data_IF_315665676365
#
_entry.id   IF_315665676365
#
_cell.length_a   1.000
_cell.length_b   1.000
_cell.length_c   1.000
_cell.angle_alpha   90.00
_cell.angle_beta   90.00
_cell.angle_gamma   90.00
#
_symmetry.space_group_name_H-M   'P 1'
#
loop_
_entity.id
_entity.type
_entity.pdbx_description
1 polymer ?
#
# COMPACT_ATOMS: atom_id res chain seq x y z
N UNK A 1 37.68 -5.08 -10.58
CA UNK A 1 37.00 -4.17 -9.17
C UNK A 1 35.93 -4.81 -8.63
N UNK A 2 35.58 -5.63 -8.13
CA UNK A 2 34.78 -6.09 -6.86
C UNK A 2 34.43 -4.97 -6.45
N UNK A 3 33.77 -4.00 -6.65
CA UNK A 3 32.99 -2.80 -5.89
C UNK A 3 32.16 -3.25 -4.64
N UNK A 4 32.41 -3.32 -3.51
CA UNK A 4 31.50 -3.37 -2.76
C UNK A 4 30.08 -3.11 -2.96
N UNK A 5 29.42 -4.18 -2.79
CA UNK A 5 27.81 -3.77 -2.64
C UNK A 5 27.21 -3.29 -1.45
N UNK A 6 26.44 -2.51 -1.66
CA UNK A 6 25.12 -2.30 -0.53
C UNK A 6 24.29 -3.18 0.02
N UNK A 7 24.34 -4.30 0.75
CA UNK A 7 23.30 -4.75 0.53
C UNK A 7 22.05 -4.20 1.39
N UNK A 8 20.41 -4.67 0.95
CA UNK A 8 19.39 -4.00 1.18
C UNK A 8 19.06 -3.87 3.05
N UNK A 9 19.89 -4.45 3.49
CA UNK A 9 19.60 -4.23 5.07
C UNK A 9 20.44 -3.06 5.87
N UNK A 10 21.72 -2.86 4.54
CA UNK A 10 22.63 -1.74 4.93
C UNK A 10 21.94 0.15 4.53
N UNK A 11 21.38 -0.19 3.61
CA UNK A 11 20.69 1.07 2.83
C UNK A 11 19.88 2.57 3.42
N UNK A 12 20.66 3.10 3.48
CA UNK A 12 20.43 4.46 4.25
C UNK A 12 18.81 4.92 3.20
N UNK A 13 19.07 4.92 1.65
CA UNK A 13 17.72 5.00 0.77
C UNK A 13 17.92 3.74 -0.32
N UNK A 14 16.40 3.96 -0.25
CA UNK A 14 16.13 2.86 -1.77
C UNK A 14 15.34 3.36 -2.55
N UNK A 15 15.80 3.07 -3.70
CA UNK A 15 15.00 3.77 -4.69
C UNK A 15 14.13 2.72 -4.77
N UNK A 16 12.62 3.43 -4.93
CA UNK A 16 11.47 2.25 -6.12
C UNK A 16 11.32 3.12 -6.56
N UNK A 17 10.96 1.40 -8.13
CA UNK A 17 10.56 1.34 -9.28
C UNK A 17 8.70 0.55 -8.79
N UNK A 18 8.08 1.43 -9.40
CA UNK A 18 6.49 0.57 -9.57
C UNK A 18 6.67 -0.38 -10.57
N UNK A 19 5.06 -0.86 -11.18
CA UNK A 19 4.76 -1.68 -11.83
C UNK A 19 6.38 -1.76 -13.15
N UNK A 20 7.25 -2.71 -13.82
CA UNK A 20 7.80 -2.94 -14.80
C UNK A 20 7.16 -3.57 -15.92
N UNK A 21 6.64 -4.16 -15.79
CA UNK A 21 5.77 -5.07 -17.40
C UNK A 21 7.28 -5.51 -18.13
N UNK A 22 8.34 -5.78 -17.57
CA UNK A 22 9.34 -6.50 -18.85
C UNK A 22 9.70 -5.17 -19.20
N UNK A 23 9.84 -3.68 -19.40
CA UNK A 23 10.48 -2.92 -19.75
C UNK A 23 12.28 -2.55 -18.91
N UNK A 24 12.96 -3.54 -19.46
CA UNK A 24 13.83 -3.37 -18.95
C UNK A 24 14.89 -1.48 -19.48
N UNK A 25 14.49 -1.34 -20.56
CA UNK A 25 14.74 0.23 -20.76
C UNK A 25 14.35 1.16 -19.37
N UNK A 26 13.16 1.06 -18.83
CA UNK A 26 13.07 1.93 -17.85
C UNK A 26 13.29 1.94 -16.41
N UNK A 27 13.92 0.17 -16.48
CA UNK A 27 14.88 -0.11 -14.81
C UNK A 27 16.10 0.50 -15.00
N UNK A 28 17.01 0.67 -16.45
CA UNK A 28 18.17 1.02 -16.95
C UNK A 28 18.21 2.57 -16.50
N UNK A 29 17.23 3.29 -16.84
CA UNK A 29 16.94 4.69 -16.88
C UNK A 29 16.33 5.27 -15.08
N UNK A 30 15.94 4.11 -14.75
CA UNK A 30 15.60 4.29 -12.91
C UNK A 30 17.17 4.15 -12.49
N UNK A 31 17.52 3.14 -12.62
CA UNK A 31 18.91 3.27 -11.99
C UNK A 31 20.06 4.09 -12.15
N UNK A 32 19.91 4.74 -13.75
CA UNK A 32 20.38 5.69 -13.90
C UNK A 32 20.54 7.22 -13.13
N UNK A 33 19.29 7.55 -13.25
CA UNK A 33 19.05 8.66 -11.83
C UNK A 33 18.92 8.92 -10.49
N UNK A 34 19.02 7.31 -10.28
CA UNK A 34 18.97 7.15 -9.08
C UNK A 34 20.58 7.11 -8.22
N UNK A 35 21.23 6.33 -8.88
CA UNK A 35 22.86 6.15 -8.71
C UNK A 35 23.48 7.50 -9.04
N UNK A 36 22.87 8.95 -10.35
CA UNK A 36 23.10 10.14 -9.96
C UNK A 36 22.71 10.78 -8.37
N UNK A 37 21.96 10.31 -7.66
CA UNK A 37 21.39 10.83 -6.45
C UNK A 37 22.29 10.07 -5.53
N UNK A 38 23.52 8.71 -5.78
CA UNK A 38 23.76 8.06 -4.71
C UNK A 38 22.88 6.97 -4.03
N UNK A 39 21.67 6.64 -4.65
CA UNK A 39 21.31 5.00 -4.26
C UNK A 39 21.66 4.19 -4.77
N UNK A 40 21.91 3.54 -3.74
CA UNK A 40 22.97 1.71 -4.44
C UNK A 40 21.80 1.10 -4.66
N UNK A 41 20.80 0.89 -3.35
CA UNK A 41 19.71 0.14 -3.48
C UNK A 41 18.58 0.16 -3.95
N UNK A 42 18.53 -0.83 -5.44
CA UNK A 42 16.71 -0.23 -5.90
C UNK A 42 15.98 -1.63 -5.37
N UNK A 43 14.51 -1.71 -5.46
CA UNK A 43 13.82 -2.32 -5.45
C UNK A 43 12.16 -2.06 -6.19
N UNK A 44 12.08 -3.31 -7.07
CA UNK A 44 11.18 -3.16 -7.89
C UNK A 44 9.71 -4.04 -6.93
N UNK A 45 8.57 -3.18 -7.09
CA UNK A 45 7.50 -3.47 -6.30
C UNK A 45 6.54 -4.59 -7.23
N UNK A 46 6.97 -5.81 -7.83
CA UNK A 46 6.93 -6.44 -8.39
C UNK A 46 6.22 -6.02 -10.04
N UNK A 47 5.78 -7.63 -10.74
CA UNK A 47 5.73 -6.77 -12.66
C UNK A 47 6.76 -7.38 -13.17
N UNK A 48 8.05 -7.48 -12.94
CA UNK A 48 9.19 -6.89 -13.23
C UNK A 48 9.49 -7.47 -14.65
N UNK A 49 8.96 -8.77 -14.69
CA UNK A 49 9.03 -9.19 -16.50
C UNK A 49 9.77 -9.95 -16.79
N UNK A 50 11.80 -9.68 -15.80
CA UNK A 50 12.88 -10.21 -16.75
C UNK A 50 13.45 -11.44 -16.88
N UNK A 51 11.98 -12.46 -16.65
CA UNK A 51 12.17 -13.93 -17.11
C UNK A 51 10.88 -14.53 -17.64
N UNK A 52 10.44 -13.56 -18.46
CA UNK A 52 8.83 -13.95 -19.61
C UNK A 52 9.43 -15.03 -20.48
N UNK A 53 8.42 -15.68 -20.59
CA UNK A 53 8.43 -16.88 -21.71
C UNK A 53 8.61 -16.02 -22.93
N UNK A 54 9.44 -17.24 -23.92
CA UNK A 54 9.51 -16.39 -25.32
C UNK A 54 10.39 -15.39 -25.19
N UNK A 55 11.32 -14.37 -24.19
CA UNK A 55 12.13 -13.56 -23.94
C UNK A 55 14.02 -14.28 -23.98
N UNK A 56 14.55 -13.79 -24.27
CA UNK A 56 15.87 -13.76 -24.12
C UNK A 56 16.66 -13.39 -22.49
N UNK A 57 15.50 -14.19 -21.53
CA UNK A 57 15.82 -14.21 -20.23
C UNK A 57 17.46 -13.98 -19.34
N UNK A 58 18.49 -14.68 -19.99
CA UNK A 58 19.66 -14.76 -19.47
C UNK A 58 20.24 -13.99 -19.91
N UNK A 59 20.14 -13.11 -21.23
CA UNK A 59 20.38 -12.04 -21.96
C UNK A 59 20.40 -10.57 -20.90
N UNK A 60 18.96 -10.62 -20.95
CA UNK A 60 18.59 -9.64 -19.81
C UNK A 60 18.88 -9.24 -18.55
N UNK A 61 19.09 -10.85 -18.07
CA UNK A 61 19.85 -10.61 -16.26
C UNK A 61 21.11 -10.02 -16.76
N UNK A 62 21.55 -10.46 -18.02
CA UNK A 62 23.08 -9.93 -17.97
C UNK A 62 23.58 -8.99 -17.94
N UNK A 63 22.41 -8.06 -18.91
CA UNK A 63 22.85 -6.73 -19.29
C UNK A 63 22.36 -5.82 -17.84
N UNK A 64 21.00 -6.46 -17.55
CA UNK A 64 20.88 -5.15 -16.26
C UNK A 64 22.06 -5.58 -15.24
N UNK A 65 22.19 -7.13 -14.64
CA UNK A 65 23.79 -7.12 -14.25
C UNK A 65 24.74 -6.53 -14.41
N UNK A 66 25.26 -6.44 -15.51
CA UNK A 66 26.14 -5.39 -15.66
C UNK A 66 26.01 -3.76 -15.33
N UNK A 67 25.49 -3.21 -16.13
CA UNK A 67 24.52 -2.36 -15.95
C UNK A 67 24.76 -1.33 -14.39
N UNK A 68 24.47 -2.58 -13.67
CA UNK A 68 24.28 -1.94 -11.98
C UNK A 68 25.63 -2.44 -11.62
N UNK A 69 26.31 -3.16 -11.66
CA UNK A 69 27.92 -3.55 -11.60
C UNK A 69 28.78 -1.89 -12.00
N UNK A 70 28.35 -1.67 -12.90
CA UNK A 70 29.33 -0.25 -13.25
C UNK A 70 28.44 0.70 -12.46
N UNK A 71 27.44 0.45 -11.96
CA UNK A 71 27.03 1.89 -11.22
C UNK A 71 26.79 1.56 -9.22
N UNK A 72 27.73 0.34 -9.07
CA UNK A 72 27.51 0.17 -7.37
C UNK A 72 26.44 -0.24 -7.13
N UNK A 73 25.61 -0.74 -8.29
CA UNK A 73 23.95 -0.74 -7.58
C UNK A 73 24.06 -2.31 -7.37
N UNK A 74 22.71 -2.64 -6.48
CA UNK A 74 21.88 -4.25 -6.37
C UNK A 74 20.63 -3.74 -6.26
N UNK A 75 19.98 -4.52 -7.48
CA UNK A 75 18.41 -4.46 -7.71
C UNK A 75 17.61 -5.54 -6.90
N UNK A 76 16.84 -5.62 -6.06
CA UNK A 76 15.96 -6.19 -5.51
C UNK A 76 14.14 -6.23 -5.71
N UNK A 77 13.76 -6.92 -5.71
CA UNK A 77 12.01 -7.29 -6.28
C UNK A 77 11.44 -8.15 -5.27
N UNK A 78 10.16 -7.73 -5.48
CA UNK A 78 9.23 -8.41 -4.91
C UNK A 78 8.51 -9.32 -6.32
N UNK A 79 7.94 -10.79 -6.69
CA UNK A 79 7.29 -10.87 -7.77
C UNK A 79 5.75 -10.44 -7.46
N UNK A 80 5.41 -10.22 -8.72
CA UNK A 80 4.01 -9.53 -9.51
C UNK A 80 3.95 -10.72 -9.89
N UNK A 81 1.91 -10.29 -10.75
CA UNK A 81 1.15 -11.24 -11.12
C UNK A 81 1.69 -11.64 -12.59
N UNK A 82 2.50 -10.85 -12.99
CA UNK A 82 3.49 -10.44 -14.48
C UNK A 82 4.84 -10.82 -14.29
N UNK A 83 5.05 -11.93 -13.31
CA UNK A 83 6.35 -13.10 -13.48
C UNK A 83 6.35 -14.30 -13.74
N UNK A 84 7.19 -14.73 -13.88
CA UNK A 84 7.36 -16.13 -14.09
C UNK A 84 7.72 -16.97 -13.22
N UNK A 85 6.19 -17.41 -12.28
CA UNK A 85 6.70 -17.88 -11.63
C UNK A 85 7.13 -19.36 -11.28
N UNK A 86 6.99 -20.21 -12.56
CA UNK A 86 7.68 -21.03 -12.67
C UNK A 86 9.03 -21.38 -12.77
N UNK A 87 9.50 -20.18 -13.47
CA UNK A 87 10.99 -19.68 -14.14
C UNK A 87 11.38 -19.78 -12.45
N UNK A 88 11.18 -18.82 -11.75
CA UNK A 88 11.65 -17.94 -10.59
C UNK A 88 11.84 -19.00 -9.66
N UNK A 89 10.90 -19.83 -9.24
CA UNK A 89 11.23 -21.18 -8.58
C UNK A 89 12.56 -21.95 -8.88
N UNK A 90 12.65 -22.13 -10.19
CA UNK A 90 13.92 -22.42 -10.48
C UNK A 90 15.20 -22.30 -9.39
N UNK A 91 14.90 -21.04 -9.54
CA UNK A 91 16.29 -20.67 -8.46
C UNK A 91 16.34 -21.03 -7.29
N UNK A 92 17.06 -21.48 -6.45
CA UNK A 92 16.98 -22.06 -5.19
C UNK A 92 17.24 -20.55 -3.76
N UNK A 93 16.76 -20.68 -3.21
CA UNK A 93 16.55 -19.84 -2.11
C UNK A 93 18.01 -19.97 -0.83
N UNK A 94 18.85 -18.48 -0.83
CA UNK A 94 19.88 -19.66 -0.32
C UNK A 94 19.76 -19.27 1.66
N UNK A 95 20.60 -19.42 1.80
CA UNK A 95 21.40 -19.44 3.10
C UNK A 95 20.88 -17.97 4.32
N UNK A 96 20.60 -17.13 3.76
CA UNK A 96 20.38 -15.87 3.86
C UNK A 96 18.68 -15.48 3.65
N UNK A 97 18.24 -16.53 3.34
CA UNK A 97 16.58 -16.22 3.22
C UNK A 97 16.58 -15.24 1.13
N UNK A 98 17.27 -15.00 0.38
CA UNK A 98 17.00 -14.66 -0.20
C UNK A 98 17.10 -15.45 -1.70
N UNK A 99 16.45 -14.91 -3.01
CA UNK A 99 16.96 -15.84 -4.60
C UNK A 99 17.61 -14.79 -5.22
N UNK A 100 18.77 -15.35 -5.71
CA UNK A 100 19.94 -14.90 -5.95
C UNK A 100 19.69 -14.96 -7.80
N UNK A 101 19.25 -14.28 -8.26
CA UNK A 101 19.19 -14.37 -10.14
C UNK A 101 20.55 -13.74 -11.05
N UNK A 102 21.28 -12.83 -10.08
CA UNK A 102 22.99 -12.85 -10.19
C UNK A 102 23.33 -12.27 -9.15
N UNK A 103 24.73 -11.99 -9.39
CA UNK A 103 25.36 -11.36 -8.10
C UNK A 103 24.48 -9.89 -7.87
N UNK A 104 23.95 -8.93 -8.87
CA UNK A 104 23.51 -7.31 -8.49
C UNK A 104 21.49 -7.93 -8.53
N UNK A 105 20.66 -9.04 -8.80
CA UNK A 105 19.72 -8.98 -8.48
C UNK A 105 19.11 -10.09 -8.55
N UNK A 106 18.46 -9.88 -7.16
CA UNK A 106 18.25 -10.53 -6.07
C UNK A 106 16.59 -10.40 -5.90
N UNK A 107 15.91 -11.87 -5.87
CA UNK A 107 14.34 -11.71 -5.47
C UNK A 107 14.39 -11.96 -4.20
N UNK A 108 13.33 -11.30 -3.58
CA UNK A 108 13.05 -11.09 -1.94
C UNK A 108 11.68 -12.10 -1.84
N UNK A 109 12.03 -13.08 -1.49
CA UNK A 109 10.89 -14.34 -1.64
C UNK A 109 9.69 -14.54 -0.14
N UNK A 110 8.25 -14.39 -0.39
CA UNK A 110 7.73 -13.95 0.56
C UNK A 110 7.82 -14.73 1.41
N UNK A 111 7.63 -13.82 2.84
CA UNK A 111 7.98 -13.90 4.12
C UNK A 111 9.18 -13.35 4.14
N UNK A 112 10.36 -12.87 3.22
CA UNK A 112 11.56 -12.80 3.47
C UNK A 112 11.22 -11.41 4.69
N UNK A 113 12.09 -11.22 5.35
CA UNK A 113 12.68 -10.88 6.75
C UNK A 113 14.07 -9.79 6.62
N UNK A 114 14.10 -8.67 7.21
CA UNK A 114 15.30 -7.93 7.45
C UNK A 114 15.26 -6.59 8.70
N UNK A 115 16.06 -6.81 9.01
CA UNK A 115 16.19 -5.58 9.95
C UNK A 115 17.33 -4.28 9.02
N UNK A 116 16.74 -2.92 8.91
CA UNK A 116 17.83 -1.81 8.27
C UNK A 116 18.31 -1.21 9.23
N UNK A 117 19.57 -0.84 8.71
CA UNK A 117 20.66 -0.54 9.70
C UNK A 117 19.75 0.88 10.65
N UNK A 118 19.11 1.38 10.45
CA UNK A 118 18.05 2.33 10.97
C UNK A 118 17.63 1.85 12.64
N UNK A 119 17.10 0.08 12.27
CA UNK A 119 16.60 -0.63 13.31
C UNK A 119 15.40 -0.71 12.92
N UNK A 120 14.38 -0.41 11.94
CA UNK A 120 13.32 -0.73 11.55
C UNK A 120 13.14 -1.82 10.44
N UNK A 121 11.97 -2.93 10.66
CA UNK A 121 12.15 -4.35 10.42
C UNK A 121 11.30 -3.86 8.95
N UNK A 122 11.77 -4.60 7.85
CA UNK A 122 11.41 -4.58 6.29
C UNK A 122 10.56 -6.38 6.46
N UNK A 123 9.57 -6.62 5.55
CA UNK A 123 9.31 -7.51 5.11
C UNK A 123 8.69 -7.49 4.01
N UNK A 124 8.39 -8.61 3.09
CA UNK A 124 7.87 -9.20 2.12
C UNK A 124 7.28 -9.98 1.92
N UNK A 125 6.09 -8.99 0.59
CA UNK A 125 4.94 -10.22 0.58
C UNK A 125 4.48 -9.89 -0.87
N UNK A 126 5.30 -10.94 -1.56
CA UNK A 126 4.69 -10.33 -3.36
C UNK A 126 3.63 -11.40 -3.63
N UNK A 127 2.82 -11.59 -5.30
CA UNK A 127 2.14 -11.83 -5.58
C UNK A 127 0.56 -11.05 -5.47
N UNK A 128 0.18 -11.50 -6.75
CA UNK A 128 -1.49 -10.59 -6.96
C UNK A 128 -2.00 -11.65 -7.75
N UNK A 129 -3.60 -11.72 -7.80
CA UNK A 129 -4.38 -12.47 -8.65
C UNK A 129 -4.47 -11.52 -9.72
N UNK A 130 -4.15 -11.68 -11.00
CA UNK A 130 -4.44 -11.31 -11.90
C UNK A 130 -6.26 -11.67 -12.85
N UNK A 131 -6.40 -10.45 -12.68
CA UNK A 131 -7.98 -9.99 -12.97
C UNK A 131 -9.22 -10.26 -14.82
N UNK A 132 -7.33 -10.27 -15.56
CA UNK A 132 -7.62 -10.73 -17.01
C UNK A 132 -7.12 -12.54 -17.19
N UNK A 133 -7.31 -13.17 -15.86
CA UNK A 133 -6.86 -14.28 -15.79
C UNK A 133 -7.49 -15.33 -17.07
N UNK A 134 -8.40 -15.42 -17.24
CA UNK A 134 -9.71 -16.05 -18.11
C UNK A 134 -9.35 -15.80 -19.40
N UNK A 135 -8.41 -14.35 -19.91
CA UNK A 135 -8.03 -14.69 -20.93
C UNK A 135 -6.70 -15.00 -21.75
N UNK A 136 -5.95 -15.44 -20.37
CA UNK A 136 -4.55 -16.05 -20.90
C UNK A 136 -4.42 -17.73 -20.58
N UNK A 137 -3.59 -17.73 -21.16
CA UNK A 137 -2.64 -19.32 -21.48
C UNK A 137 -1.75 -19.50 -20.40
N UNK A 138 -1.72 -21.11 -20.33
CA UNK A 138 -1.04 -21.40 -19.07
C UNK A 138 1.10 -20.82 -19.08
N UNK A 139 1.14 -20.28 -20.65
CA UNK A 139 2.61 -19.68 -20.78
C UNK A 139 2.35 -17.88 -20.20
N UNK A 140 1.32 -17.20 -19.99
CA UNK A 140 1.20 -15.91 -19.39
C UNK A 140 0.29 -15.96 -17.87
N UNK A 141 0.20 -16.82 -17.16
CA UNK A 141 -0.81 -17.42 -15.70
C UNK A 141 0.07 -18.53 -15.45
N UNK A 142 -0.13 -17.92 -14.05
CA UNK A 142 0.83 -18.89 -13.26
C UNK A 142 -0.32 -19.08 -12.25
N UNK A 143 -0.87 -20.52 -11.22
CA UNK A 143 -1.48 -20.59 -10.22
C UNK A 143 -0.73 -20.05 -8.86
N UNK A 144 0.76 -19.94 -8.66
CA UNK A 144 1.41 -19.39 -8.18
C UNK A 144 1.41 -18.05 -7.57
N UNK A 145 0.80 -17.16 -8.48
CA UNK A 145 0.43 -15.98 -8.73
C UNK A 145 -0.21 -15.66 -7.18
N UNK A 146 -1.04 -16.74 -6.85
CA UNK A 146 -1.91 -16.24 -5.62
C UNK A 146 -0.84 -16.70 -3.87
N UNK A 147 -1.10 -15.91 -3.42
CA UNK A 147 -0.99 -15.78 -1.86
C UNK A 147 -0.99 -16.80 -1.40
N UNK A 148 -0.57 -17.87 -0.72
CA UNK A 148 -1.44 -19.08 0.13
C UNK A 148 -1.35 -18.78 1.76
N UNK A 149 -1.72 -19.59 2.11
CA UNK A 149 -1.73 -19.48 3.81
C UNK A 149 -0.15 -20.03 4.05
N UNK A 150 0.79 -21.13 3.52
CA UNK A 150 1.86 -21.20 3.96
C UNK A 150 2.48 -19.63 3.80
N UNK A 151 2.31 -19.10 2.70
CA UNK A 151 3.22 -17.75 2.80
C UNK A 151 2.82 -17.01 4.02
N UNK A 152 1.62 -16.83 4.37
CA UNK A 152 1.37 -16.33 5.54
C UNK A 152 1.67 -16.85 7.00
N UNK A 153 1.69 -18.24 7.07
CA UNK A 153 2.45 -18.92 7.97
C UNK A 153 4.71 -18.73 7.89
N UNK A 154 4.75 -18.48 6.66
CA UNK A 154 6.00 -17.97 6.52
C UNK A 154 6.41 -16.32 6.96
N UNK A 155 5.55 -15.71 6.43
CA UNK A 155 5.77 -14.09 6.95
C UNK A 155 5.76 -14.18 8.28
N UNK A 156 4.74 -15.44 9.01
CA UNK A 156 4.65 -14.32 10.30
C UNK A 156 3.68 -13.30 10.69
N UNK A 157 3.68 -12.94 12.43
CA UNK A 157 2.80 -11.90 12.86
C UNK A 157 3.68 -11.33 13.73
N UNK A 158 4.94 -11.12 13.41
CA UNK A 158 5.53 -10.40 14.30
C UNK A 158 5.38 -8.75 13.38
N UNK A 159 5.44 -7.10 13.81
CA UNK A 159 5.51 -6.50 13.38
C UNK A 159 6.84 -5.73 12.39
N UNK A 160 5.79 -5.65 11.31
CA UNK A 160 7.44 -4.36 10.06
C UNK A 160 7.09 -3.49 10.27
N UNK A 161 7.90 -2.58 10.39
CA UNK A 161 7.75 -1.19 9.84
C UNK A 161 7.54 -0.71 8.46
N UNK A 162 8.08 -1.82 7.66
CA UNK A 162 7.74 -1.38 6.47
C UNK A 162 7.50 -2.65 5.84
N UNK A 163 6.10 -2.47 5.26
CA UNK A 163 5.84 -4.09 4.17
C UNK A 163 5.84 -3.68 2.65
N UNK A 164 6.98 -4.52 2.10
CA UNK A 164 6.99 -4.02 0.43
C UNK A 164 5.95 -5.61 -0.28
N UNK A 165 5.54 -5.38 -1.22
CA UNK A 165 4.42 -6.18 -1.77
C UNK A 165 4.02 -5.65 -3.19
N UNK A 166 3.09 -6.08 -3.40
CA UNK A 166 2.45 -6.09 -5.19
C UNK A 166 1.08 -5.75 -5.00
N UNK A 167 0.51 -6.64 -4.56
CA UNK A 167 -1.05 -6.09 -4.12
C UNK A 167 -1.37 -4.93 -3.42
N UNK A 168 -2.76 -5.05 -3.18
CA UNK A 168 -3.09 -3.99 -1.53
C UNK A 168 -3.79 -4.41 -0.99
N UNK A 169 -3.57 -3.73 0.32
CA UNK A 169 -4.42 -4.29 1.74
C UNK A 169 -6.22 -3.54 1.54
N UNK A 170 -7.57 -4.36 1.95
CA UNK A 170 -8.33 -3.56 1.77
C UNK A 170 -8.70 -2.42 2.55
N UNK A 171 -9.76 -1.80 2.03
CA UNK A 171 -10.36 -0.83 2.64
C UNK A 171 -9.11 0.99 2.49
N UNK A 172 -8.94 0.69 1.09
CA UNK A 172 -8.19 2.23 0.23
C UNK A 172 -9.20 2.61 -0.27
N UNK A 173 -9.63 3.87 0.44
CA UNK A 173 -10.87 4.49 0.02
C UNK A 173 -10.48 5.08 -1.31
N UNK A 174 -9.93 5.74 -2.37
CA UNK A 174 -9.54 6.24 -3.51
C UNK A 174 -9.14 5.09 -4.69
N UNK A 175 -8.52 4.02 -4.04
CA UNK A 175 -8.71 2.36 -4.86
C UNK A 175 -9.77 1.88 -4.79
N UNK A 176 -10.28 1.45 -4.20
CA UNK A 176 -12.05 0.80 -3.77
C UNK A 176 -13.22 1.44 -4.87
N UNK A 177 -13.14 2.88 -4.60
CA UNK A 177 -13.85 3.92 -5.44
C UNK A 177 -13.74 3.83 -7.03
N UNK A 178 -11.96 3.42 -7.74
CA UNK A 178 -11.73 3.41 -8.72
C UNK A 178 -12.09 2.01 -9.34
N UNK A 179 -12.00 1.03 -8.55
CA UNK A 179 -11.85 -0.59 -8.99
C UNK A 179 -13.85 -0.34 -9.20
N UNK A 180 -14.84 -0.08 -8.22
CA UNK A 180 -15.65 -0.23 -8.25
C UNK A 180 -16.28 0.62 -9.76
N UNK A 181 -15.64 1.68 -10.10
CA UNK A 181 -15.96 2.12 -11.25
C UNK A 181 -16.05 1.63 -12.86
N UNK A 182 -15.05 0.62 -12.29
CA UNK A 182 -14.37 -0.10 -13.56
C UNK A 182 -14.85 -1.80 -12.90
N UNK A 183 -15.52 -1.77 -12.38
CA UNK A 183 -16.12 -3.37 -11.82
C UNK A 183 -16.78 -3.89 -13.20
N UNK A 184 -17.72 -2.91 -13.41
CA UNK A 184 -18.41 -3.21 -15.14
C UNK A 184 -18.21 -3.43 -16.07
N UNK A 185 -16.84 -3.57 -16.32
CA UNK A 185 -15.95 -4.43 -17.37
C UNK A 185 -15.46 -5.80 -17.31
N UNK A 186 -15.86 -6.36 -15.69
CA UNK A 186 -15.44 -7.78 -15.72
C UNK A 186 -16.27 -8.34 -15.63
N UNK A 187 -16.40 -9.63 -15.23
CA UNK A 187 -17.14 -10.87 -15.42
C UNK A 187 -16.99 -11.21 -13.94
N UNK A 188 -17.94 -12.02 -13.26
CA UNK A 188 -18.47 -12.07 -11.79
C UNK A 188 -16.91 -12.77 -11.68
N UNK A 189 -16.33 -14.00 -11.97
CA UNK A 189 -15.82 -14.96 -12.04
C UNK A 189 -14.35 -13.94 -12.12
N UNK A 190 -14.07 -13.19 -12.16
CA UNK A 190 -12.88 -12.41 -12.85
C UNK A 190 -12.68 -11.78 -11.34
N UNK A 191 -13.59 -10.97 -11.34
CA UNK A 191 -14.19 -9.84 -10.05
C UNK A 191 -13.51 -10.94 -8.21
N UNK A 192 -14.36 -11.57 -8.28
CA UNK A 192 -14.39 -13.03 -7.01
C UNK A 192 -12.43 -13.25 -7.11
N UNK A 193 -12.02 -13.67 -8.28
CA UNK A 193 -10.93 -13.96 -8.45
C UNK A 193 -9.65 -12.77 -7.76
N UNK A 194 -9.61 -11.82 -8.70
CA UNK A 194 -8.94 -10.92 -8.12
C UNK A 194 -9.34 -10.20 -6.65
N UNK A 195 -10.30 -10.21 -6.04
CA UNK A 195 -11.10 -10.15 -4.70
C UNK A 195 -10.51 -11.15 -3.91
N UNK A 196 -10.29 -12.27 -4.20
CA UNK A 196 -9.36 -13.38 -3.43
C UNK A 196 -8.24 -12.97 -3.41
N UNK A 197 -7.43 -12.67 -4.26
CA UNK A 197 -6.12 -12.49 -3.97
C UNK A 197 -5.89 -11.20 -3.16
N UNK A 198 -6.61 -10.57 -3.43
CA UNK A 198 -6.37 -8.92 -2.29
C UNK A 198 -6.77 -9.10 -0.83
N UNK A 199 -7.59 -10.15 -0.71
CA UNK A 199 -8.10 -10.85 0.70
C UNK A 199 -7.13 -11.45 1.43
N UNK A 200 -6.41 -12.24 0.34
CA UNK A 200 -4.60 -12.80 0.95
C UNK A 200 -3.77 -12.13 1.69
N UNK A 201 -3.72 -11.13 0.73
CA UNK A 201 -2.89 -10.28 0.77
C UNK A 201 -3.16 -9.25 2.15
N UNK A 202 -4.29 -8.72 2.32
CA UNK A 202 -4.93 -8.07 3.42
C UNK A 202 -4.71 -8.40 4.59
N UNK A 203 -4.76 -10.04 4.44
CA UNK A 203 -4.47 -10.62 6.05
C UNK A 203 -3.03 -11.08 6.26
N UNK A 204 -1.74 -10.97 5.04
CA UNK A 204 -0.62 -10.87 5.58
C UNK A 204 -0.53 -9.32 5.57
N UNK A 205 -0.96 -8.74 5.53
CA UNK A 205 -0.90 -7.02 5.64
C UNK A 205 -1.50 -6.78 7.60
N UNK A 206 -2.69 -7.22 7.86
CA UNK A 206 -2.88 -7.46 8.81
C UNK A 206 -1.84 -7.89 9.92
N UNK A 207 -0.96 -8.97 9.58
CA UNK A 207 -0.43 -10.21 10.71
C UNK A 207 0.85 -9.04 11.05
N UNK A 208 1.21 -8.47 9.71
CA UNK A 208 2.35 -7.81 9.83
C UNK A 208 2.08 -6.04 10.24
N UNK A 209 1.17 -5.84 10.49
CA UNK A 209 0.51 -4.17 11.17
C UNK A 209 1.52 -3.02 11.08
N UNK A 210 1.80 -2.97 9.50
CA UNK A 210 3.01 -2.12 8.85
C UNK A 210 2.70 -0.52 9.08
N UNK A 211 3.96 0.30 9.50
CA UNK A 211 3.71 1.74 9.83
C UNK A 211 3.91 2.28 7.78
N UNK A 212 4.71 1.52 7.14
CA UNK A 212 4.52 1.62 6.34
C UNK A 212 4.24 0.51 5.06
N UNK A 213 3.27 0.59 3.83
CA UNK A 213 3.35 -0.32 2.80
C UNK A 213 3.84 0.73 1.71
N UNK A 214 4.54 -0.61 0.82
CA UNK A 214 4.94 -0.07 -0.73
C UNK A 214 4.45 -0.88 -1.54
N UNK A 215 3.66 -1.06 -2.30
CA UNK A 215 3.26 -1.89 -3.48
C UNK A 215 3.20 -1.07 -5.27
N UNK A 216 2.13 -1.95 -5.70
CA UNK A 216 2.09 -2.04 -7.23
C UNK A 216 0.61 -2.25 -7.63
N UNK A 217 0.81 -2.96 -9.07
CA UNK A 217 -0.31 -3.69 -9.01
C UNK A 217 -1.32 -3.12 -10.10
N UNK A 218 -1.89 -1.92 -8.98
CA UNK A 218 -3.38 -0.92 -9.63
C UNK A 218 -3.41 -0.14 -11.16
N UNK A 219 -2.01 0.11 -11.51
CA UNK A 219 -1.15 1.48 -12.16
C UNK A 219 -1.99 2.29 -12.04
N UNK A 220 -2.07 3.24 -10.48
CA UNK A 220 -2.71 4.00 -10.46
C UNK A 220 -1.60 4.51 -9.11
N UNK A 221 -1.46 5.83 -8.68
CA UNK A 221 -0.59 6.23 -7.73
C UNK A 221 -1.65 6.54 -6.80
N UNK A 222 -1.01 5.57 -5.50
CA UNK A 222 -2.06 6.08 -3.88
C UNK A 222 -0.40 6.37 -3.44
N UNK A 223 -1.38 7.69 -2.46
CA UNK A 223 -0.42 7.74 -1.19
C UNK A 223 -1.61 7.95 -0.11
N UNK A 224 -1.92 6.99 1.02
CA UNK A 224 -3.05 7.21 1.37
C UNK A 224 -2.56 6.92 3.26
N UNK A 225 -2.78 7.52 4.36
CA UNK A 225 -2.74 7.06 5.54
C UNK A 225 -4.58 7.06 5.38
N UNK A 226 -4.29 5.38 6.31
CA UNK A 226 -5.44 4.50 6.36
C UNK A 226 -5.04 3.75 7.85
N UNK A 227 -6.23 3.40 8.67
CA UNK A 227 -6.69 3.44 10.13
C UNK A 227 -7.26 1.65 9.96
N UNK A 228 -6.10 0.85 10.58
CA UNK A 228 -6.76 -0.53 10.63
C UNK A 228 -7.01 -1.12 11.79
N UNK A 229 -7.40 -2.26 12.08
CA UNK A 229 -8.21 -2.97 13.63
C UNK A 229 -7.55 -4.42 13.30
N UNK A 230 -6.83 -5.09 14.07
CA UNK A 230 -7.01 -6.18 14.24
C UNK A 230 -7.82 -6.62 15.57
N UNK A 231 -7.87 -8.23 15.72
CA UNK A 231 -8.42 -8.78 17.50
C UNK A 231 -7.69 -7.81 18.35
N UNK A 232 -6.44 -7.65 18.25
CA UNK A 232 -5.56 -7.15 19.61
C UNK A 232 -5.27 -5.55 19.15
N UNK A 233 -4.91 -4.97 18.32
CA UNK A 233 -4.81 -3.39 18.59
C UNK A 233 -5.66 -2.73 17.06
N UNK A 234 -4.97 -1.72 17.17
CA UNK A 234 -5.52 -0.44 15.77
C UNK A 234 -4.08 0.36 15.79
N UNK A 235 -4.17 0.78 14.41
CA UNK A 235 -2.99 1.06 14.12
C UNK A 235 -3.59 1.95 12.74
N UNK A 236 -2.48 3.10 12.44
CA UNK A 236 -2.61 4.01 11.35
C UNK A 236 -1.37 3.06 9.95
N UNK A 237 -1.53 2.99 8.93
CA UNK A 237 -0.43 2.41 8.24
C UNK A 237 -0.36 3.63 7.16
N UNK A 238 0.43 4.27 6.34
CA UNK A 238 0.46 4.73 5.39
C UNK A 238 1.03 3.48 3.71
N UNK A 239 -0.25 3.90 3.21
CA UNK A 239 -0.35 3.18 1.97
C UNK A 239 -0.34 3.42 0.63
N UNK A 240 1.09 3.28 0.18
CA UNK A 240 2.10 3.50 -1.09
C UNK A 240 1.45 2.56 -2.43
N UNK A 241 0.60 2.68 -3.04
CA UNK A 241 0.98 1.79 -4.61
C UNK A 241 1.18 3.13 -5.58
N UNK A 242 2.16 2.47 -6.08
CA UNK A 242 3.09 2.93 -7.69
C UNK A 242 2.41 3.03 -8.79
N UNK A 243 3.01 3.55 -9.74
CA UNK A 243 2.36 3.79 -11.11
C UNK A 243 3.15 2.55 -11.73
N UNK A 244 2.61 2.09 -12.85
CA UNK A 244 3.75 1.33 -13.76
C UNK A 244 4.26 2.14 -14.59
N UNK A 245 5.70 1.80 -15.00
CA UNK A 245 6.85 2.67 -15.56
C UNK A 245 6.29 2.95 -16.66
N UNK A 246 5.23 2.62 -17.72
CA UNK A 246 4.82 3.02 -19.01
C UNK A 246 3.65 4.11 -18.57
N UNK A 247 3.65 4.62 -17.40
CA UNK A 247 3.09 6.44 -16.52
C UNK A 247 4.49 6.91 -17.04
N UNK A 248 4.99 7.23 -17.86
CA UNK A 248 6.39 7.74 -17.20
C UNK A 248 6.32 9.12 -16.63
N UNK A 249 5.22 10.05 -16.82
CA UNK A 249 5.27 11.19 -16.37
C UNK A 249 4.68 11.45 -14.62
N UNK A 250 4.37 10.02 -14.21
CA UNK A 250 3.68 9.30 -12.97
C UNK A 250 4.70 9.25 -11.78
N UNK A 251 3.61 8.75 -11.00
CA UNK A 251 4.51 8.43 -9.70
C UNK A 251 4.98 7.18 -9.28
N UNK A 252 5.89 6.50 -10.47
CA UNK A 252 6.17 5.28 -10.63
C UNK A 252 7.60 5.07 -10.48
N UNK A 253 8.50 6.07 -9.65
CA UNK A 253 9.80 6.03 -9.25
C UNK A 253 9.25 6.95 -7.72
N UNK A 254 10.44 6.23 -6.53
CA UNK A 254 10.34 7.02 -5.56
C UNK A 254 11.82 7.15 -4.88
N UNK A 255 12.02 7.46 -3.79
CA UNK A 255 13.28 7.77 -3.11
C UNK A 255 12.76 7.26 -1.46
N UNK A 256 13.16 6.37 -1.00
CA UNK A 256 12.66 6.11 0.50
C UNK A 256 13.90 6.11 1.26
N UNK A 257 13.80 7.16 2.68
CA UNK A 257 14.59 7.23 3.49
C UNK A 257 14.37 5.80 4.65
N UNK A 258 14.81 5.69 5.08
CA UNK A 258 14.78 3.93 6.00
C UNK A 258 14.60 4.31 7.28
N UNK A 259 15.95 5.81 7.64
CA UNK A 259 15.54 6.20 9.01
C UNK A 259 13.90 7.18 9.00
N UNK A 260 13.59 7.90 8.49
CA UNK A 260 12.42 8.34 8.73
C UNK A 260 11.14 8.15 8.10
N UNK A 261 11.43 7.41 7.15
CA UNK A 261 10.36 6.73 6.21
C UNK A 261 9.82 7.49 5.12
N UNK A 262 10.32 8.42 4.64
CA UNK A 262 10.06 9.68 4.13
C UNK A 262 10.20 9.40 2.33
N UNK A 263 9.32 9.63 1.84
CA UNK A 263 9.24 9.39 0.12
C UNK A 263 9.32 10.50 -0.46
N UNK A 264 10.31 10.39 -1.38
CA UNK A 264 10.62 11.48 -2.41
C UNK A 264 10.36 10.69 -3.71
N UNK A 265 9.07 11.15 -4.42
CA UNK A 265 8.75 10.52 -5.56
C UNK A 265 8.83 11.26 -7.05
N UNK A 266 9.21 10.72 -8.22
CA UNK A 266 9.31 10.78 -9.42
C UNK A 266 9.05 10.28 -10.00
N UNK A 267 9.00 10.97 -11.63
CA UNK A 267 8.70 10.54 -12.91
C UNK A 267 9.56 9.23 -13.28
N UNK A 268 9.72 8.95 -14.01
CA UNK A 268 10.77 7.92 -14.91
C UNK A 268 12.04 8.21 -15.13
N UNK A 269 11.96 9.39 -15.72
CA UNK A 269 12.78 10.58 -16.20
C UNK A 269 13.58 11.12 -14.84
N UNK A 270 13.31 10.91 -13.62
CA UNK A 270 13.73 11.27 -12.37
C UNK A 270 13.16 12.87 -12.38
N UNK A 271 12.53 13.66 -13.05
CA UNK A 271 12.08 14.66 -12.24
C UNK A 271 10.95 14.09 -11.08
N UNK A 272 11.58 15.08 -9.94
CA UNK A 272 10.57 15.30 -8.93
C UNK A 272 9.15 15.81 -8.85
N UNK A 273 8.37 14.99 -8.45
CA UNK A 273 6.83 15.58 -8.21
C UNK A 273 6.57 15.84 -7.34
N UNK A 274 5.36 17.05 -7.25
CA UNK A 274 4.96 17.26 -6.37
C UNK A 274 4.29 16.61 -5.29
N UNK A 275 4.76 17.04 -4.16
CA UNK A 275 4.14 16.37 -2.72
C UNK A 275 2.05 16.59 -3.30
N UNK A 276 1.44 15.71 -3.09
CA UNK A 276 0.29 15.61 -3.10
C UNK A 276 -0.65 16.52 -1.98
N UNK A 277 -2.12 16.73 -2.21
CA UNK A 277 -2.25 17.39 -1.03
C UNK A 277 -2.28 16.30 0.25
N UNK A 278 -2.07 17.27 1.71
CA UNK A 278 -1.65 16.56 2.82
C UNK A 278 -2.98 16.33 3.60
N UNK A 279 -3.02 14.74 3.00
CA UNK A 279 -4.08 14.22 4.08
C UNK A 279 -4.69 14.83 5.29
N UNK A 280 -5.55 14.47 5.95
CA UNK A 280 -5.78 15.26 7.39
C UNK A 280 -6.00 13.64 8.12
N UNK A 281 -5.26 13.61 8.67
CA UNK A 281 -5.32 12.08 9.75
C UNK A 281 -5.40 12.65 11.22
N UNK A 282 -6.04 13.65 11.28
CA UNK A 282 -5.93 14.15 12.64
C UNK A 282 -7.07 15.37 12.93
N UNK A 283 -8.17 15.46 13.07
CA UNK A 283 -8.75 16.63 13.53
C UNK A 283 -8.90 16.86 14.92
N UNK A 284 -8.58 18.54 14.82
CA UNK A 284 -8.19 18.93 16.17
C UNK A 284 -9.74 19.98 16.76
N UNK A 285 -10.15 20.69 17.31
CA UNK A 285 -11.06 21.60 17.68
C UNK A 285 -10.63 22.90 17.09
N UNK A 286 -9.14 23.24 16.83
CA UNK A 286 -8.45 24.54 16.13
C UNK A 286 -9.33 24.57 14.66
N UNK A 287 -9.11 23.48 14.31
CA UNK A 287 -9.99 23.32 12.98
C UNK A 287 -10.87 23.68 12.54
N UNK A 288 -11.39 24.15 10.85
CA UNK A 288 -12.63 24.69 10.72
C UNK A 288 -13.60 23.49 9.93
N UNK A 289 -14.45 23.87 9.56
CA UNK A 289 -14.98 22.94 8.16
C UNK A 289 -16.33 21.93 8.69
N UNK A 290 -16.46 21.25 7.93
CA UNK A 290 -17.50 20.19 7.74
C UNK A 290 -16.53 18.63 7.11
N UNK A 291 -16.41 17.30 8.44
CA UNK A 291 -15.47 16.80 8.30
C UNK A 291 -16.63 15.21 8.28
N UNK A 292 -16.08 14.30 7.04
CA UNK A 292 -16.69 12.72 7.24
C UNK A 292 -15.92 12.04 8.25
N UNK A 293 -16.21 11.46 8.60
CA UNK A 293 -15.09 10.18 9.47
C UNK A 293 -15.54 9.57 9.48
N UNK A 294 -14.48 8.08 8.78
CA UNK A 294 -14.81 6.88 8.48
C UNK A 294 -15.05 5.70 9.42
N UNK A 295 -15.57 4.96 10.18
CA UNK A 295 -15.15 3.98 11.39
C UNK A 295 -15.93 2.57 10.60
N UNK A 296 -15.30 1.81 11.79
CA UNK A 296 -15.79 0.42 11.33
C UNK A 296 -17.17 0.31 11.09
N UNK A 297 -18.01 0.71 10.57
CA UNK A 297 -19.88 -0.28 10.11
C UNK A 297 -20.10 1.54 10.78
N UNK A 298 -19.35 2.32 10.61
CA UNK A 298 -20.61 3.88 10.79
C UNK A 298 -19.46 4.94 10.38
N UNK A 299 -20.64 6.12 10.38
CA UNK A 299 -19.97 7.64 9.73
C UNK A 299 -20.37 8.47 10.57
N UNK A 300 -19.67 9.17 10.64
CA UNK A 300 -19.49 10.52 11.64
C UNK A 300 -19.31 11.49 11.14
N UNK A 301 -20.23 12.65 10.89
CA UNK A 301 -20.31 14.24 10.41
C UNK A 301 -20.11 15.12 11.53
N UNK A 302 -18.80 15.35 11.31
CA UNK A 302 -18.35 16.25 11.90
C UNK A 302 -18.38 17.68 12.05
N UNK A 303 -19.53 18.33 12.11
CA UNK A 303 -19.26 20.18 11.66
C UNK A 303 -18.23 20.79 12.69
N UNK A 304 -17.34 21.39 12.43
CA UNK A 304 -16.50 22.39 13.69
C UNK A 304 -17.05 23.35 13.82
N UNK A 305 -17.02 23.86 12.79
CA UNK A 305 -18.21 25.82 12.53
C UNK A 305 -19.20 25.89 13.33
N UNK A 306 -20.08 24.67 12.92
CA UNK A 306 -21.28 24.87 14.11
C UNK A 306 -21.25 23.62 15.47
N UNK A 307 -19.80 23.25 15.64
CA UNK A 307 -19.47 22.64 16.76
C UNK A 307 -20.66 21.55 16.87
N UNK A 308 -21.06 20.88 15.97
CA UNK A 308 -22.14 19.53 15.92
C UNK A 308 -21.38 17.97 15.41
N UNK A 309 -22.05 17.08 16.13
CA UNK A 309 -21.58 15.89 15.07
C UNK A 309 -23.02 15.20 15.46
N UNK A 310 -23.02 14.00 14.27
CA UNK A 310 -24.06 13.43 14.25
C UNK A 310 -23.41 11.95 13.45
N UNK A 311 -23.55 10.40 14.30
CA UNK A 311 -23.50 9.44 13.79
C UNK A 311 -24.67 9.05 12.46
N UNK A 312 -24.12 8.55 11.17
CA UNK A 312 -24.74 8.04 10.15
C UNK A 312 -24.34 5.89 10.32
N UNK A 313 -25.10 5.66 11.60
CA UNK A 313 -24.77 4.34 11.45
C UNK A 313 -24.95 3.20 10.31
N UNK A 314 -24.24 2.52 9.94
CA UNK A 314 -24.18 1.47 8.54
C UNK A 314 -25.27 0.49 8.90
N UNK A 315 -25.60 -0.20 7.56
CA UNK A 315 -26.75 -1.45 7.44
C UNK A 315 -27.02 -2.39 9.05
N UNK A 316 -25.57 -2.87 9.26
CA UNK A 316 -25.69 -3.87 10.59
C UNK A 316 -25.36 -3.28 11.82
N UNK A 317 -25.44 -1.74 12.24
CA UNK A 317 -25.09 -1.15 13.49
C UNK A 317 -26.30 -1.02 14.31
N UNK A 318 -25.91 -1.46 15.41
CA UNK A 318 -27.13 -0.78 16.03
C UNK A 318 -27.41 0.43 16.34
N UNK A 319 -28.47 0.87 16.70
CA UNK A 319 -28.98 2.40 16.36
C UNK A 319 -29.42 2.90 18.01
N UNK A 320 -28.55 4.01 18.26
CA UNK A 320 -27.97 4.70 19.39
C UNK A 320 -28.42 6.12 19.36
N UNK A 321 -28.35 6.92 20.58
CA UNK A 321 -28.61 8.20 21.01
C UNK A 321 -27.80 9.08 19.95
N UNK A 322 -26.94 8.63 19.63
CA UNK A 322 -25.55 9.21 18.89
C UNK A 322 -26.51 9.51 17.21
N UNK A 323 -27.13 8.61 16.91
CA UNK A 323 -27.84 8.96 15.66
C UNK A 323 -28.42 9.79 15.56
N UNK A 324 -28.56 10.85 16.06
CA UNK A 324 -29.28 12.03 16.08
C UNK A 324 -27.91 13.10 16.01
N UNK A 325 -28.35 14.68 15.61
CA UNK A 325 -27.78 15.71 15.67
C UNK A 325 -27.10 16.24 17.03
N UNK A 326 -26.17 16.06 17.63
CA UNK A 326 -25.59 16.54 18.91
C UNK A 326 -24.60 17.93 18.61
N UNK A 327 -24.46 18.77 19.84
CA UNK A 327 -23.68 20.09 19.82
C UNK A 327 -22.53 19.10 20.57
N UNK A 328 -21.33 19.18 19.94
CA UNK A 328 -20.09 18.61 20.38
C UNK A 328 -19.59 19.63 21.67
N UNK A 329 -18.88 19.27 22.72
CA UNK A 329 -18.62 19.91 23.79
C UNK A 329 -16.93 19.75 23.54
N UNK A 330 -16.69 18.71 23.34
CA UNK A 330 -14.97 18.44 23.64
C UNK A 330 -14.88 17.48 22.63
N UNK A 331 -13.82 17.44 21.53
CA UNK A 331 -13.22 16.52 20.71
C UNK A 331 -11.72 16.22 21.66
N UNK A 332 -11.69 14.83 22.24
CA UNK A 332 -10.47 14.39 22.68
C UNK A 332 -9.27 13.57 22.11
N UNK A 333 -10.11 12.82 20.95
CA UNK A 333 -9.44 11.83 19.88
C UNK A 333 -9.93 12.01 18.63
N UNK A 334 -9.93 12.19 17.54
CA UNK A 334 -9.98 12.00 16.64
C UNK A 334 -9.12 11.73 15.28
N UNK A 335 -8.19 10.61 15.27
CA UNK A 335 -6.85 10.44 14.60
C UNK A 335 -6.88 9.10 14.02
N UNK A 336 -6.78 8.92 12.83
CA UNK A 336 -7.26 7.65 11.96
C UNK A 336 -6.20 6.69 12.63
N UNK A 337 -6.35 5.67 13.09
CA UNK A 337 -5.80 4.50 13.52
C UNK A 337 -6.31 3.90 14.96
N UNK A 338 -6.72 5.02 15.50
CA UNK A 338 -7.59 5.05 16.83
C UNK A 338 -8.84 5.26 16.70
N UNK A 339 -9.21 5.04 18.47
CA UNK A 339 -11.21 5.08 18.37
C UNK A 339 -11.06 6.50 18.54
N UNK A 340 -11.86 6.97 17.94
CA UNK A 340 -12.20 8.35 18.30
C UNK A 340 -13.49 8.64 19.85
N UNK A 341 -12.85 9.60 20.47
CA UNK A 341 -13.75 10.12 21.64
C UNK A 341 -13.77 11.59 21.38
N UNK A 342 -15.42 11.47 22.00
CA UNK A 342 -15.56 12.95 22.34
C UNK A 342 -16.97 12.58 23.49
N UNK A 343 -17.04 14.63 23.93
CA UNK A 343 -17.99 14.60 24.88
C UNK A 343 -19.26 15.52 23.73
N UNK A 344 -20.26 14.77 24.30
CA UNK A 344 -21.41 16.14 23.36
C UNK A 344 -22.26 16.58 24.97
N UNK A 345 -22.89 17.74 24.57
CA UNK A 345 -23.46 18.47 25.65
C UNK A 345 -24.76 17.72 25.82
N UNK A 346 -24.79 17.44 27.28
CA UNK A 346 -25.93 16.99 28.02
C UNK A 346 -27.57 17.39 28.01
N UNK A 347 -28.15 17.48 28.84
CA UNK A 347 -29.48 17.87 28.69
C UNK A 347 -29.78 18.45 30.51
N UNK A 348 -31.22 18.74 30.76
CA UNK A 348 -31.33 19.09 31.93
C UNK A 348 -31.14 17.91 33.23
N UNK A 349 -31.13 16.53 33.12
CA UNK A 349 -30.70 15.97 34.00
C UNK A 349 -28.95 15.07 33.43
N UNK A 350 -28.45 15.72 32.68
CA UNK A 350 -27.25 15.06 32.36
C UNK A 350 -26.14 15.95 32.11
N UNK A 351 -25.03 16.16 32.59
CA UNK A 351 -24.16 17.61 32.42
C UNK A 351 -23.71 17.12 30.74
N UNK A 352 -23.05 16.04 30.03
CA UNK A 352 -22.61 15.73 29.03
C UNK A 352 -22.55 13.90 28.95
N UNK A 353 -22.61 13.80 27.65
CA UNK A 353 -22.51 12.61 27.06
C UNK A 353 -21.39 12.50 26.48
N UNK A 354 -20.82 11.35 26.38
CA UNK A 354 -19.66 10.28 26.13
C UNK A 354 -19.47 9.68 25.01
N UNK A 355 -19.07 9.94 23.83
CA UNK A 355 -18.88 8.91 22.77
C UNK A 355 -17.57 8.06 22.45
N UNK A 356 -17.52 6.82 22.49
CA UNK A 356 -16.55 6.16 21.89
C UNK A 356 -16.66 5.78 20.62
N UNK A 357 -16.10 5.74 19.37
CA UNK A 357 -16.49 5.20 18.07
C UNK A 357 -15.72 3.74 18.30
N UNK A 358 -15.59 3.08 17.03
CA UNK A 358 -14.83 2.12 16.81
C UNK A 358 -13.83 2.71 16.16
N UNK A 359 -12.48 2.14 15.71
CA UNK A 359 -11.46 2.69 14.96
C UNK A 359 -11.76 3.69 13.57
N UNK A 360 -10.82 4.79 13.60
CA UNK A 360 -11.16 5.78 12.64
C UNK A 360 -10.66 5.32 11.30
N UNK A 361 -10.87 4.87 10.08
CA UNK A 361 -10.66 4.07 9.32
C UNK A 361 -10.10 5.73 8.33
N UNK A 362 -10.80 6.55 7.86
CA UNK A 362 -10.24 7.46 7.28
C UNK A 362 -11.32 8.92 7.63
N UNK A 363 -10.65 9.82 7.53
CA UNK A 363 -11.19 11.30 7.75
C UNK A 363 -11.38 12.22 5.98
N UNK A 364 -12.06 12.68 5.55
CA UNK A 364 -12.37 13.35 4.54
C UNK A 364 -12.88 14.71 4.79
N UNK A 365 -12.62 15.75 4.00
CA UNK A 365 -13.34 16.75 4.21
C UNK A 365 -15.17 16.95 3.43
N UNK A 366 -16.17 16.92 4.15
CA UNK A 366 -17.14 16.99 3.45
C UNK A 366 -17.42 18.24 3.11
N UNK A 367 -17.65 18.48 1.61
CA UNK A 367 -18.45 19.30 0.89
C UNK A 367 -19.85 19.22 0.60
N UNK A 368 -20.55 20.83 0.34
CA UNK A 368 -21.96 20.57 0.04
C UNK A 368 -22.44 19.35 -1.26
N UNK A 369 -21.81 19.47 -1.93
CA UNK A 369 -21.87 18.10 -2.81
C UNK A 369 -21.66 16.90 -2.81
N UNK A 370 -20.62 16.91 -1.93
CA UNK A 370 -20.00 15.38 -1.16
C UNK A 370 -21.89 15.48 -0.68
N UNK A 371 -22.33 15.91 0.60
CA UNK A 371 -23.45 16.10 1.63
C UNK A 371 -24.35 14.97 1.35
N UNK A 372 -24.66 15.54 -0.30
CA UNK A 372 -26.23 14.47 -1.12
C UNK A 372 -25.76 13.26 -1.70
N UNK A 373 -24.53 13.30 -2.25
CA UNK A 373 -24.16 11.66 -2.74
C UNK A 373 -23.96 10.76 -1.45
N UNK A 374 -22.81 10.87 -0.51
CA UNK A 374 -23.35 10.32 0.76
C UNK A 374 -24.37 9.82 1.08
N UNK A 375 -25.77 10.75 1.33
CA UNK A 375 -26.61 10.48 1.55
C UNK A 375 -27.70 9.62 1.17
N UNK A 376 -27.17 9.55 0.02
CA UNK A 376 -27.97 8.35 -0.91
C UNK A 376 -26.92 7.30 -1.33
N UNK A 377 -25.63 7.38 -0.97
CA UNK A 377 -24.90 5.89 -0.84
C UNK A 377 -25.55 5.17 0.63
N UNK A 378 -24.99 5.83 1.61
CA UNK A 378 -25.77 5.12 2.95
C UNK A 378 -27.64 4.70 3.32
N UNK A 379 -28.17 5.08 2.62
CA UNK A 379 -29.55 4.99 2.53
C UNK A 379 -29.57 3.31 1.51
N UNK A 380 -29.12 2.85 0.95
CA UNK A 380 -28.56 2.05 -0.13
C UNK A 380 -27.87 1.10 0.45
#
# INVERSE_FOLDING_TARGET
MTGDTTPLNMAAKIGLIGDVHGDLGAILDAATFMAERGVNVLLALGDVGLLWPGENGQQRLTKLSKRLADRGQTFYWVEGNHDDHHRLNQFPIAADGLRHLSERIVHLPRGYRTTLASGKSLAALGGANSIDRFLRTSASWWAEESITDDDLNTLGDEHADILVGHDAPLDILSLDRSLAATDRFWSQEALDYARQGRRMFHRGFLQTNPMLYLGGHYHQPIDEVVGYITDTITFASRIVVMDMVQHPDSACAAILDTDTLALEFFTLRGQALPAGPAQVVELTEKMSGRWLIHTIGSHHILDLDRRTIERRPGPNSIATTSDEVHYLRSLNTCRIGERGRWTMKGDYLTDYYWHASSAIRHIEPLTDADTKAIEDAIRN
#
